data_IF_146581112061
#
_entry.id   IF_146581112061
#
_cell.length_a   1.000
_cell.length_b   1.000
_cell.length_c   1.000
_cell.angle_alpha   90.00
_cell.angle_beta   90.00
_cell.angle_gamma   90.00
#
_symmetry.space_group_name_H-M   'P 1'
#
loop_
_entity.id
_entity.type
_entity.pdbx_description
1 polymer ?
#
# COMPACT_ATOMS: atom_id res chain seq x y z
N UNK A 1 -2.01 4.32 -21.92
CA UNK A 1 -2.05 4.46 -20.76
C UNK A 1 -1.02 3.40 -20.00
N UNK A 2 -0.39 3.72 -18.58
CA UNK A 2 0.55 2.38 -18.02
C UNK A 2 -0.28 2.29 -16.71
N UNK A 3 -0.06 0.69 -16.02
CA UNK A 3 -0.68 0.50 -14.84
C UNK A 3 -0.82 1.23 -14.26
N UNK A 4 0.12 2.24 -14.00
CA UNK A 4 0.01 3.11 -12.90
C UNK A 4 -0.49 4.11 -13.00
N UNK A 5 -0.82 4.63 -14.60
CA UNK A 5 -1.64 5.75 -14.20
C UNK A 5 -3.00 5.30 -13.91
N UNK A 6 -3.57 3.88 -14.66
CA UNK A 6 -4.72 2.60 -13.83
C UNK A 6 -4.94 3.00 -12.37
N UNK A 7 -4.03 2.49 -11.77
CA UNK A 7 -3.93 2.57 -10.64
C UNK A 7 -4.09 4.00 -9.88
N UNK A 8 -3.53 4.83 -9.90
CA UNK A 8 -4.05 6.41 -9.52
C UNK A 8 -4.93 7.10 -10.13
N UNK A 9 -5.97 6.75 -11.45
CA UNK A 9 -6.93 6.94 -11.84
C UNK A 9 -8.04 6.43 -10.92
N UNK A 10 -8.25 5.21 -10.84
CA UNK A 10 -8.79 4.37 -9.84
C UNK A 10 -8.86 5.02 -8.14
N UNK A 11 -7.55 5.12 -7.62
CA UNK A 11 -7.71 5.42 -6.38
C UNK A 11 -8.04 7.13 -6.06
N UNK A 12 -7.94 8.05 -6.99
CA UNK A 12 -8.49 9.56 -7.33
C UNK A 12 -10.11 9.34 -7.69
N UNK A 13 -10.71 8.27 -7.92
CA UNK A 13 -12.09 7.83 -7.82
C UNK A 13 -12.71 6.95 -6.73
N UNK A 14 -11.87 7.29 -5.59
CA UNK A 14 -12.02 6.50 -4.31
C UNK A 14 -12.16 4.66 -4.34
N UNK A 15 -11.55 4.86 -5.42
CA UNK A 15 -11.45 2.85 -5.87
C UNK A 15 -10.31 2.65 -5.67
N UNK A 16 -10.19 1.51 -4.27
CA UNK A 16 -8.89 0.95 -3.86
C UNK A 16 -9.58 -0.47 -4.55
N UNK A 17 -8.40 -0.73 -5.83
CA UNK A 17 -8.14 -2.56 -6.13
C UNK A 17 -7.42 -3.17 -4.85
N UNK A 18 -7.74 -3.93 -4.50
CA UNK A 18 -7.45 -5.42 -4.20
C UNK A 18 -7.21 -6.61 -4.69
N UNK A 19 -5.94 -7.20 -4.75
CA UNK A 19 -5.67 -8.35 -5.09
C UNK A 19 -6.82 -9.68 -4.87
N UNK A 20 -7.61 -10.73 -5.38
CA UNK A 20 -7.91 -11.66 -5.24
C UNK A 20 -7.43 -12.45 -4.23
N UNK A 21 -7.95 -13.58 -3.13
CA UNK A 21 -7.04 -14.46 -2.43
C UNK A 21 -5.87 -14.98 -2.76
N UNK A 22 -6.65 -15.52 -4.73
CA UNK A 22 -5.68 -16.46 -5.14
C UNK A 22 -4.19 -15.64 -5.47
N UNK A 23 -4.56 -14.23 -5.56
CA UNK A 23 -3.46 -13.21 -6.15
C UNK A 23 -3.59 -13.04 -7.92
N UNK A 24 -4.44 -14.01 -8.39
CA UNK A 24 -4.37 -13.90 -10.08
C UNK A 24 -5.87 -12.72 -10.53
N UNK A 25 -6.69 -12.15 -9.66
CA UNK A 25 -7.81 -11.16 -10.02
C UNK A 25 -7.35 -10.46 -9.43
N UNK A 26 -7.97 -9.48 -9.69
CA UNK A 26 -8.24 -7.81 -9.31
C UNK A 26 -9.92 -7.76 -8.53
N UNK A 27 -9.60 -7.39 -7.32
CA UNK A 27 -11.31 -7.08 -6.94
C UNK A 27 -11.30 -5.50 -6.61
N UNK A 28 -12.17 -4.99 -7.50
CA UNK A 28 -12.96 -3.66 -7.50
C UNK A 28 -14.13 -3.53 -6.29
N UNK A 29 -14.89 -2.70 -6.20
CA UNK A 29 -15.86 -2.21 -5.25
C UNK A 29 -17.59 -2.40 -6.62
N UNK A 30 -17.86 -3.23 -6.29
CA UNK A 30 -18.92 -3.19 -7.31
C UNK A 30 -19.86 -1.94 -8.07
N UNK A 31 -20.22 -1.91 -9.01
CA UNK A 31 -20.65 -0.58 -9.63
C UNK A 31 -20.12 0.62 -9.78
N UNK A 32 -18.50 0.54 -9.34
CA UNK A 32 -17.65 1.95 -9.27
C UNK A 32 -16.96 2.39 -10.22
N UNK A 33 -16.46 1.12 -11.13
CA UNK A 33 -15.88 1.57 -12.17
C UNK A 33 -16.51 1.41 -13.61
N UNK A 34 -16.07 2.76 -14.18
CA UNK A 34 -17.15 3.24 -15.72
C UNK A 34 -16.50 2.26 -17.29
N UNK A 35 -16.76 2.06 -18.11
CA UNK A 35 -16.91 1.07 -18.75
C UNK A 35 -15.18 1.65 -19.58
N UNK A 36 -14.87 2.49 -19.76
CA UNK A 36 -13.66 2.67 -19.83
C UNK A 36 -12.59 2.16 -18.95
N UNK A 37 -12.76 2.14 -17.63
CA UNK A 37 -12.08 2.24 -16.49
C UNK A 37 -11.80 0.34 -16.83
N UNK A 38 -12.87 -0.39 -16.96
CA UNK A 38 -12.95 -1.97 -16.77
C UNK A 38 -12.60 -2.54 -18.05
N UNK A 39 -12.39 -1.25 -19.37
CA UNK A 39 -11.79 -2.08 -20.24
C UNK A 39 -9.87 -1.31 -19.65
N UNK A 40 -9.76 -0.72 -19.55
CA UNK A 40 -7.88 -0.19 -19.20
C UNK A 40 -7.52 -1.53 -18.04
N UNK A 41 -8.47 -1.60 -17.06
CA UNK A 41 -7.74 -2.55 -16.11
C UNK A 41 -7.65 -4.11 -16.24
N UNK A 42 -8.66 -4.74 -17.68
CA UNK A 42 -8.53 -5.37 -18.31
C UNK A 42 -7.49 -5.78 -19.52
N UNK A 43 -7.36 -4.65 -20.12
CA UNK A 43 -5.79 -4.84 -21.17
C UNK A 43 -4.48 -4.80 -20.69
N UNK A 44 -4.48 -4.05 -19.46
CA UNK A 44 -3.27 -4.10 -18.49
C UNK A 44 -3.55 -4.74 -16.77
N UNK A 45 -4.19 -5.78 -17.11
CA UNK A 45 -4.33 -6.61 -16.03
C UNK A 45 -3.36 -7.32 -15.28
N UNK A 46 -2.43 -8.00 -16.11
CA UNK A 46 -1.29 -8.68 -15.33
C UNK A 46 -0.29 -7.99 -14.93
N UNK A 47 0.08 -6.30 -15.27
CA UNK A 47 1.00 -4.83 -14.71
C UNK A 47 0.78 -4.46 -13.83
N UNK A 48 -1.50 -4.57 -13.88
CA UNK A 48 -1.67 -4.30 -12.34
C UNK A 48 -2.05 -4.99 -11.31
N UNK A 49 -1.90 -6.20 -11.95
CA UNK A 49 -1.54 -7.48 -10.24
C UNK A 49 -0.19 -6.99 -9.35
N UNK A 50 0.89 -6.83 -10.62
CA UNK A 50 2.40 -6.60 -10.07
C UNK A 50 2.07 -5.37 -9.67
N UNK A 51 1.48 -4.39 -10.00
CA UNK A 51 1.37 -2.98 -9.01
C UNK A 51 0.88 -3.29 -7.79
N UNK A 52 -0.48 -3.66 -7.42
CA UNK A 52 -1.17 -4.05 -6.68
C UNK A 52 -0.20 -4.85 -5.60
N UNK A 53 0.46 -5.64 -5.95
CA UNK A 53 1.11 -6.88 -5.17
C UNK A 53 1.98 -5.77 -4.74
N UNK A 54 2.89 -5.25 -5.03
CA UNK A 54 4.08 -4.41 -4.90
C UNK A 54 3.80 -3.14 -4.01
N UNK A 55 2.58 -2.79 -4.27
CA UNK A 55 2.31 -1.61 -3.15
C UNK A 55 1.26 -2.29 -2.35
N UNK A 56 0.69 -3.27 -1.94
CA UNK A 56 0.40 -4.51 -0.61
C UNK A 56 1.82 -4.49 0.05
N UNK A 57 2.94 -4.95 -0.85
CA UNK A 57 4.13 -5.25 0.22
C UNK A 57 4.92 -4.17 0.93
N UNK A 58 5.03 -3.35 -0.21
CA UNK A 58 5.01 -1.67 0.39
C UNK A 58 4.38 -1.02 1.55
N UNK A 59 3.39 -1.60 2.01
CA UNK A 59 2.56 -1.34 2.59
C UNK A 59 2.33 -1.82 4.14
N UNK A 60 2.65 -3.31 3.53
CA UNK A 60 3.13 -4.08 4.72
C UNK A 60 4.41 -4.25 5.44
N UNK A 61 5.40 -3.46 5.22
CA UNK A 61 6.54 -3.37 5.44
C UNK A 61 6.60 -1.92 6.22
N UNK A 62 5.82 -0.79 5.50
CA UNK A 62 5.48 0.22 6.33
C UNK A 62 4.62 0.10 7.38
N UNK A 63 4.04 -0.46 7.86
CA UNK A 63 3.11 -0.99 8.89
C UNK A 63 4.14 -1.51 9.80
N UNK A 64 5.02 -2.77 9.78
CA UNK A 64 6.24 -3.27 10.46
C UNK A 64 7.24 -2.13 10.66
N UNK A 65 7.61 -1.38 10.03
CA UNK A 65 8.77 -0.18 10.37
C UNK A 65 7.83 0.78 11.44
N UNK A 66 6.63 0.95 11.24
CA UNK A 66 5.85 2.15 12.18
C UNK A 66 5.77 1.50 13.14
N UNK A 67 5.48 -0.24 13.28
CA UNK A 67 4.98 -0.87 14.39
C UNK A 67 6.15 -0.55 15.22
N UNK A 68 7.56 -0.76 14.77
CA UNK A 68 8.72 -0.60 15.97
C UNK A 68 9.02 0.56 16.32
N UNK A 69 8.82 1.83 15.23
CA UNK A 69 8.63 3.06 16.10
C UNK A 69 7.70 3.10 17.11
N UNK A 70 6.49 2.75 17.29
CA UNK A 70 5.95 2.56 18.65
C UNK A 70 6.32 1.84 19.24
N UNK A 71 6.84 0.64 19.13
CA UNK A 71 7.49 0.07 20.64
C UNK A 71 8.76 0.70 20.77
N UNK A 72 9.60 1.69 20.46
CA UNK A 72 10.79 2.22 20.57
C UNK A 72 9.92 3.58 21.50
N UNK A 73 8.96 4.00 21.09
CA UNK A 73 8.34 4.95 22.02
C UNK A 73 7.76 4.69 23.02
N UNK A 74 7.52 3.25 23.66
CA UNK A 74 6.68 2.72 24.46
C UNK A 74 4.90 3.40 24.12
N UNK A 75 4.63 3.31 23.08
CA UNK A 75 3.51 3.52 22.59
C UNK A 75 1.90 2.17 22.71
N UNK A 76 1.24 2.53 23.78
CA UNK A 76 -0.04 1.73 24.10
C UNK A 76 -0.59 1.31 22.78
N UNK A 77 -1.79 0.42 22.69
CA UNK A 77 -2.48 -0.18 21.56
C UNK A 77 -2.96 1.03 21.00
N UNK A 78 -3.53 2.23 21.35
CA UNK A 78 -4.53 3.16 20.64
C UNK A 78 -2.94 3.84 19.84
N UNK A 79 -2.54 4.14 20.22
CA UNK A 79 -1.30 4.99 19.34
C UNK A 79 -0.99 4.13 18.06
N UNK A 80 -0.59 2.41 18.05
CA UNK A 80 -0.39 1.92 17.17
C UNK A 80 -1.43 1.58 16.30
N UNK A 81 -2.85 1.50 17.13
CA UNK A 81 -3.87 1.32 16.14
C UNK A 81 -4.14 3.21 14.97
N UNK A 82 -3.70 3.78 15.91
CA UNK A 82 -3.90 5.42 15.14
C UNK A 82 -2.83 5.36 13.99
N UNK A 83 -1.09 4.93 14.37
CA UNK A 83 -1.02 4.95 13.54
C UNK A 83 -1.01 4.02 12.23
N UNK A 84 -1.23 2.43 12.26
CA UNK A 84 -1.82 1.97 11.28
C UNK A 84 -2.96 2.29 10.52
N UNK A 85 -4.10 3.86 11.10
CA UNK A 85 -5.12 4.35 10.50
C UNK A 85 -4.27 5.37 9.37
N UNK A 86 -3.13 6.12 10.43
CA UNK A 86 -2.43 6.71 9.00
C UNK A 86 -1.99 6.38 8.44
N UNK A 87 -0.96 5.55 8.23
CA UNK A 87 -0.68 4.65 7.21
C UNK A 87 -1.39 4.10 6.10
N UNK A 88 -2.67 3.29 6.74
CA UNK A 88 -3.23 3.15 5.29
C UNK A 88 -4.12 4.57 4.95
N UNK A 89 -4.42 5.94 5.61
CA UNK A 89 -4.89 6.92 5.03
C UNK A 89 -3.34 7.74 4.03
N UNK A 90 -2.62 7.54 4.23
CA UNK A 90 -1.42 8.16 3.58
C UNK A 90 -1.68 7.40 1.87
N UNK A 91 -1.32 8.62 1.12
CA UNK A 91 -1.88 7.43 -0.51
C UNK A 91 -0.50 6.80 -0.77
N UNK A 92 -0.74 5.82 -1.36
CA UNK A 92 0.48 4.30 -1.82
C UNK A 92 1.63 5.56 -2.71
N UNK A 93 1.24 6.35 -3.17
CA UNK A 93 2.72 6.58 -3.94
C UNK A 93 3.58 7.49 -2.91
N UNK A 94 3.27 7.61 -1.61
CA UNK A 94 3.88 8.35 -0.33
C UNK A 94 4.57 7.11 0.53
N UNK A 95 4.12 6.09 0.58
CA UNK A 95 4.44 4.90 1.22
C UNK A 95 5.73 4.59 1.31
N UNK A 96 6.43 4.77 0.52
CA UNK A 96 7.36 4.12 0.06
C UNK A 96 8.63 5.46 0.89
N UNK A 97 8.44 6.88 0.33
CA UNK A 97 9.51 7.76 1.12
C UNK A 97 9.24 7.70 2.40
N UNK A 98 7.82 7.46 2.82
CA UNK A 98 7.54 7.10 4.74
C UNK A 98 8.43 5.85 4.79
N UNK A 99 8.12 4.73 4.22
CA UNK A 99 9.03 3.47 4.87
C UNK A 99 10.76 3.73 4.73
N UNK A 100 11.08 4.23 3.66
CA UNK A 100 12.42 4.93 3.85
C UNK A 100 12.69 5.30 4.85
N UNK A 101 11.94 6.75 4.90
CA UNK A 101 12.61 7.96 6.78
C UNK A 101 12.09 6.99 7.72
N UNK A 102 11.26 5.54 7.94
CA UNK A 102 11.04 4.81 9.06
C UNK A 102 12.04 3.56 9.23
N UNK A 103 12.75 3.11 8.09
CA UNK A 103 13.71 2.67 8.35
C UNK A 103 14.78 3.48 8.48
N UNK A 104 15.56 4.38 7.96
CA UNK A 104 16.54 5.19 8.48
C UNK A 104 16.34 5.62 10.05
N UNK A 105 15.22 5.80 10.46
CA UNK A 105 15.05 6.19 12.08
C UNK A 105 15.08 5.05 12.77
N UNK A 106 14.57 4.10 12.37
CA UNK A 106 13.94 3.07 13.47
C UNK A 106 15.06 1.86 12.68
N UNK A 107 15.21 1.52 11.49
CA UNK A 107 15.99 0.49 11.32
C UNK A 107 17.45 0.06 11.59
N UNK A 108 17.82 0.98 12.96
CA UNK A 108 19.08 1.13 13.07
C UNK A 108 19.58 -0.06 14.24
N UNK A 109 18.18 -0.82 14.73
CA UNK A 109 19.24 -1.81 15.73
C UNK A 109 19.15 -3.72 14.91
N UNK A 110 18.94 -4.01 13.84
CA UNK A 110 18.62 -5.46 13.46
C UNK A 110 19.79 -5.16 12.42
N UNK A 111 20.29 -4.41 11.80
CA UNK A 111 21.35 -5.08 10.60
C UNK A 111 22.72 -4.43 11.17
N UNK A 112 23.44 -4.00 12.42
CA UNK A 112 24.27 -3.90 13.09
C UNK A 112 25.03 -5.02 13.75
N UNK A 113 24.73 -6.44 13.48
CA UNK A 113 25.56 -7.10 13.69
C UNK A 113 25.64 -8.49 12.83
N UNK A 114 27.14 -7.86 11.66
CA UNK A 114 28.05 -8.62 11.24
C UNK A 114 28.91 -8.67 11.90
#
# INVERSE_FOLDING_TARGET
MTAEAILADLLACGITPALTPDGAGIVVPAGRLTGEQRAAVRDHKPELIERIREAARLTEALLAATMRACDAHGDGEQAREQMRQDVLATPPHLRADLLDHFKQTYGGAADAAD
#
